data_IF_921241664038
#
_entry.id   IF_921241664038
#
_cell.length_a   1.000
_cell.length_b   1.000
_cell.length_c   1.000
_cell.angle_alpha   90.00
_cell.angle_beta   90.00
_cell.angle_gamma   90.00
#
_symmetry.space_group_name_H-M   'P 1'
#
loop_
_entity.id
_entity.type
_entity.pdbx_description
1 polymer ?
#
# COMPACT_ATOMS: atom_id res chain seq x y z
N UNK A 1 3.21 -5.55 -49.23
CA UNK A 1 5.12 -5.21 -48.96
C UNK A 1 5.02 -4.42 -48.16
N UNK A 2 4.00 -3.33 -47.68
CA UNK A 2 4.06 -2.46 -46.48
C UNK A 2 3.69 -2.96 -45.49
N UNK A 3 2.66 -3.70 -45.06
CA UNK A 3 1.81 -4.14 -43.72
C UNK A 3 3.18 -5.01 -42.54
N UNK A 4 4.32 -5.43 -43.36
CA UNK A 4 5.19 -6.28 -42.93
C UNK A 4 6.10 -5.96 -41.89
N UNK A 5 6.70 -4.75 -42.56
CA UNK A 5 7.42 -3.94 -41.86
C UNK A 5 6.75 -2.78 -40.73
N UNK A 6 5.65 -2.56 -40.23
CA UNK A 6 5.09 -2.16 -39.33
C UNK A 6 4.88 -3.09 -37.93
N UNK A 7 4.95 -4.34 -38.14
CA UNK A 7 4.63 -5.72 -37.11
C UNK A 7 6.39 -5.62 -36.32
N UNK A 8 7.50 -5.47 -37.63
CA UNK A 8 8.34 -5.84 -36.48
C UNK A 8 9.17 -4.53 -35.74
N UNK A 9 8.76 -2.84 -36.63
CA UNK A 9 8.96 -1.97 -35.56
C UNK A 9 8.48 -2.51 -34.17
N UNK A 10 6.81 -2.74 -33.84
CA UNK A 10 6.37 -3.08 -32.59
C UNK A 10 6.88 -4.01 -31.92
N UNK A 11 7.48 -5.11 -32.44
CA UNK A 11 7.94 -5.96 -31.97
C UNK A 11 9.43 -5.72 -30.89
N UNK A 12 10.21 -4.36 -31.44
CA UNK A 12 11.49 -3.92 -31.14
C UNK A 12 11.02 -3.18 -30.05
N UNK A 13 10.08 -2.84 -29.94
CA UNK A 13 9.84 -1.49 -28.86
C UNK A 13 9.30 -2.40 -27.53
N UNK A 14 8.49 -3.33 -28.07
CA UNK A 14 8.33 -4.05 -26.54
C UNK A 14 9.40 -5.02 -25.49
N UNK A 15 10.48 -5.34 -26.75
CA UNK A 15 11.52 -6.01 -26.05
C UNK A 15 12.74 -5.02 -25.33
N UNK A 16 12.50 -3.71 -25.58
CA UNK A 16 13.45 -2.28 -24.53
C UNK A 16 12.92 -2.47 -23.20
N UNK A 17 12.11 -3.38 -22.84
CA UNK A 17 11.23 -2.72 -21.50
C UNK A 17 11.73 -3.45 -20.55
N UNK A 18 13.44 -4.46 -20.11
CA UNK A 18 13.78 -4.88 -19.39
C UNK A 18 15.09 -4.66 -19.46
N UNK A 19 15.59 -3.88 -20.07
CA UNK A 19 17.75 -3.30 -20.51
C UNK A 19 17.66 -2.39 -20.03
N UNK A 20 18.61 -2.31 -18.96
CA UNK A 20 18.98 -1.31 -18.20
C UNK A 20 19.84 -0.37 -19.26
N UNK A 21 19.84 0.86 -18.58
CA UNK A 21 19.93 1.95 -19.21
C UNK A 21 21.56 2.15 -19.97
N UNK A 22 21.76 2.61 -21.09
CA UNK A 22 22.80 2.41 -22.25
C UNK A 22 24.54 2.72 -21.43
N UNK A 23 25.06 1.61 -21.56
CA UNK A 23 26.22 1.84 -20.04
C UNK A 23 26.28 1.29 -18.59
N UNK A 24 25.23 0.76 -17.79
CA UNK A 24 25.38 0.05 -16.97
C UNK A 24 25.15 -1.09 -16.74
N UNK A 25 26.12 -1.78 -15.92
CA UNK A 25 26.60 -2.99 -15.93
C UNK A 25 25.22 -3.45 -15.91
N UNK A 26 24.83 -5.36 -16.19
CA UNK A 26 23.85 -5.89 -15.53
C UNK A 26 23.60 -6.33 -14.41
N UNK A 27 22.03 -6.12 -13.94
CA UNK A 27 21.70 -6.37 -12.42
C UNK A 27 22.01 -7.70 -11.60
N UNK A 28 22.97 -7.28 -10.79
CA UNK A 28 23.14 -8.10 -9.74
C UNK A 28 22.22 -8.92 -9.39
N UNK A 29 22.08 -10.21 -8.82
CA UNK A 29 20.93 -11.30 -8.50
C UNK A 29 20.99 -10.79 -6.35
N UNK A 30 20.07 -9.76 -6.35
CA UNK A 30 20.26 -9.24 -5.16
C UNK A 30 19.47 -10.41 -4.17
N UNK A 31 19.77 -10.96 -3.25
CA UNK A 31 18.65 -11.66 -2.40
C UNK A 31 17.50 -10.79 -2.05
N UNK A 32 16.48 -11.32 -2.47
CA UNK A 32 14.91 -10.57 -1.75
C UNK A 32 14.31 -10.23 -3.50
N UNK A 33 14.89 -9.92 -4.76
CA UNK A 33 13.87 -9.49 -5.78
C UNK A 33 14.12 -11.29 -6.69
N UNK A 34 12.62 -11.28 -6.90
CA UNK A 34 12.18 -11.92 -7.86
C UNK A 34 12.63 -11.53 -9.44
N UNK A 35 13.17 -12.52 -10.34
CA UNK A 35 13.81 -12.86 -11.72
C UNK A 35 12.76 -11.94 -12.54
N UNK A 36 12.94 -11.16 -13.65
CA UNK A 36 11.78 -10.35 -14.18
C UNK A 36 11.02 -10.86 -15.18
N UNK A 37 11.40 -12.47 -15.41
CA UNK A 37 11.02 -13.41 -16.83
C UNK A 37 10.24 -14.91 -16.02
N UNK A 38 9.02 -14.83 -15.47
CA UNK A 38 8.25 -16.02 -15.54
C UNK A 38 7.60 -16.02 -16.60
N UNK A 39 8.09 -16.35 -17.71
CA UNK A 39 7.17 -16.74 -18.84
C UNK A 39 6.47 -18.09 -18.86
N UNK A 40 4.92 -18.13 -18.88
CA UNK A 40 4.18 -19.51 -18.12
C UNK A 40 4.25 -20.93 -19.22
N UNK A 41 4.53 -21.55 -18.10
CA UNK A 41 4.32 -22.98 -18.70
C UNK A 41 2.59 -23.10 -18.66
N UNK A 42 1.97 -23.49 -19.84
CA UNK A 42 0.66 -23.95 -19.96
C UNK A 42 0.62 -25.54 -19.08
N UNK A 43 -0.07 -25.44 -17.73
CA UNK A 43 -0.70 -26.61 -17.24
C UNK A 43 -2.37 -27.11 -17.09
N UNK A 44 -2.56 -28.45 -17.29
CA UNK A 44 -3.99 -28.73 -17.45
C UNK A 44 -5.07 -28.31 -16.44
N UNK A 45 -6.36 -28.26 -16.55
CA UNK A 45 -7.34 -27.80 -15.57
C UNK A 45 -7.18 -29.39 -14.58
N UNK A 46 -7.39 -29.16 -13.71
CA UNK A 46 -8.01 -29.87 -12.25
C UNK A 46 -9.39 -30.18 -12.46
N UNK A 47 -10.21 -31.46 -12.02
CA UNK A 47 -11.46 -31.28 -12.09
C UNK A 47 -12.15 -30.78 -10.57
N UNK A 48 -12.75 -30.14 -10.69
CA UNK A 48 -13.95 -29.12 -9.94
C UNK A 48 -14.49 -30.99 -9.05
N UNK A 49 -14.71 -30.60 -7.29
CA UNK A 49 -15.04 -31.32 -7.57
C UNK A 49 -16.27 -30.46 -6.03
N UNK A 50 -17.31 -30.60 -6.97
CA UNK A 50 -18.65 -29.81 -5.77
C UNK A 50 -19.13 -30.49 -4.85
N UNK A 51 -19.19 -29.33 -3.31
CA UNK A 51 -19.95 -30.18 -1.91
C UNK A 51 -21.07 -30.14 -2.06
N UNK A 52 -21.73 -31.08 -1.71
CA UNK A 52 -23.67 -31.27 -1.87
C UNK A 52 -23.75 -30.38 -0.68
N UNK A 53 -24.71 -28.81 -0.36
CA UNK A 53 -24.84 -27.71 -0.27
C UNK A 53 -26.12 -27.99 0.72
N UNK A 54 -26.48 -28.49 1.73
CA UNK A 54 -28.11 -28.67 2.04
C UNK A 54 -28.04 -27.02 2.87
N UNK A 55 -29.62 -26.16 2.33
CA UNK A 55 -29.85 -25.31 2.53
C UNK A 55 -30.46 -25.27 3.14
N UNK A 56 -30.71 -24.39 4.69
CA UNK A 56 -31.82 -24.11 5.84
C UNK A 56 -31.96 -22.43 5.34
N UNK A 57 -32.88 -22.06 5.34
CA UNK A 57 -33.78 -20.93 5.41
C UNK A 57 -32.93 -19.97 6.17
N UNK A 58 -32.09 -19.06 5.61
CA UNK A 58 -31.16 -17.99 5.74
C UNK A 58 -31.74 -16.29 6.38
N UNK A 59 -32.19 -16.31 7.08
CA UNK A 59 -32.75 -14.75 7.81
C UNK A 59 -31.77 -13.67 7.07
N UNK A 60 -31.43 -13.04 6.18
CA UNK A 60 -31.24 -12.58 5.43
C UNK A 60 -30.63 -11.13 6.28
N UNK A 61 -30.16 -11.21 7.67
CA UNK A 61 -29.29 -10.46 8.27
C UNK A 61 -28.66 -9.36 6.63
N UNK A 62 -28.96 -7.97 6.78
CA UNK A 62 -27.88 -7.34 5.81
C UNK A 62 -26.88 -7.27 6.25
N UNK A 63 -25.54 -7.62 5.42
CA UNK A 63 -24.24 -7.52 5.71
C UNK A 63 -23.87 -6.04 6.15
N UNK A 64 -23.51 -5.64 7.21
CA UNK A 64 -22.87 -3.93 7.13
C UNK A 64 -21.96 -3.97 6.16
N UNK A 65 -22.40 -2.28 5.50
CA UNK A 65 -21.85 -1.85 4.78
C UNK A 65 -21.30 -0.58 5.20
N UNK A 66 -19.97 -0.76 3.87
CA UNK A 66 -19.20 0.40 4.25
C UNK A 66 -19.62 1.95 4.25
N UNK A 67 -19.12 3.18 5.26
CA UNK A 67 -19.91 4.40 4.96
C UNK A 67 -18.73 5.24 4.55
N UNK A 68 -19.33 6.11 3.58
CA UNK A 68 -18.03 6.89 3.09
C UNK A 68 -17.65 7.87 3.62
N UNK A 69 -16.09 8.11 4.08
CA UNK A 69 -15.73 8.98 5.14
C UNK A 69 -16.02 10.26 5.12
N UNK A 70 -17.23 11.05 5.95
CA UNK A 70 -17.43 11.91 5.90
C UNK A 70 -16.93 13.28 6.44
N UNK A 71 -17.03 14.13 5.32
CA UNK A 71 -16.30 15.64 5.20
C UNK A 71 -16.66 15.84 7.17
N UNK A 72 -15.68 16.51 7.42
CA UNK A 72 -15.50 16.90 8.50
C UNK A 72 -16.72 18.40 9.30
N UNK A 73 -17.64 18.36 9.56
CA UNK A 73 -18.78 19.37 9.93
C UNK A 73 -17.78 20.54 10.32
N UNK A 74 -18.16 21.33 9.53
CA UNK A 74 -16.99 22.49 9.40
C UNK A 74 -17.50 23.54 11.03
N UNK A 75 -16.31 23.62 11.49
CA UNK A 75 -16.69 24.42 12.87
C UNK A 75 -16.98 23.15 14.15
N UNK A 76 -17.04 22.15 13.74
CA UNK A 76 -17.36 21.36 15.20
C UNK A 76 -15.98 21.00 15.68
N UNK A 77 -15.49 20.60 15.22
CA UNK A 77 -13.79 19.97 15.34
C UNK A 77 -12.53 20.48 14.89
N UNK A 78 -11.63 21.01 15.48
CA UNK A 78 -10.19 21.56 15.12
C UNK A 78 -9.55 21.28 14.36
N UNK A 79 -9.41 22.17 13.20
CA UNK A 79 -8.95 21.65 12.17
C UNK A 79 -7.04 21.70 12.19
N UNK A 80 -5.97 21.14 11.49
CA UNK A 80 -4.68 21.33 10.92
C UNK A 80 -4.12 22.68 11.10
N UNK A 81 -5.09 23.16 10.85
CA UNK A 81 -4.56 25.23 11.14
C UNK A 81 -4.70 25.24 12.92
N UNK A 82 -5.69 24.88 13.12
CA UNK A 82 -6.20 25.14 14.83
C UNK A 82 -4.69 24.45 15.28
N UNK A 83 -4.60 23.06 15.21
CA UNK A 83 -2.70 22.53 15.37
C UNK A 83 -1.88 23.09 15.77
N UNK A 84 -1.55 23.13 14.24
CA UNK A 84 -0.53 24.47 14.42
C UNK A 84 -0.52 25.91 14.79
N UNK A 85 -1.68 26.53 15.22
CA UNK A 85 -1.67 27.91 15.61
C UNK A 85 -1.85 27.41 16.86
N UNK A 86 -1.62 26.02 18.11
CA UNK A 86 -1.49 26.02 19.26
C UNK A 86 -2.97 26.14 20.00
N UNK A 87 -3.87 26.16 18.73
CA UNK A 87 -5.30 26.03 19.74
C UNK A 87 -6.14 24.75 19.35
N UNK A 88 -5.15 23.66 19.13
CA UNK A 88 -5.58 22.45 19.26
C UNK A 88 -4.22 21.35 19.48
N UNK A 89 -4.43 19.98 19.88
CA UNK A 89 -3.63 19.37 20.44
C UNK A 89 -4.30 17.91 20.38
N UNK A 90 -2.84 16.78 19.70
CA UNK A 90 -2.88 15.54 20.13
C UNK A 90 -3.45 15.19 21.39
N UNK A 91 -4.23 14.40 21.91
CA UNK A 91 -4.47 13.79 22.57
C UNK A 91 -4.85 12.19 23.04
N UNK A 92 -4.06 11.08 23.69
CA UNK A 92 -4.29 10.23 23.55
C UNK A 92 -5.35 9.86 24.53
N UNK A 93 -6.90 9.11 24.20
CA UNK A 93 -7.73 8.43 24.28
C UNK A 93 -7.69 7.13 25.32
N UNK A 94 -7.32 6.43 24.41
CA UNK A 94 -6.83 4.72 24.91
C UNK A 94 -5.28 4.75 24.85
N UNK A 95 -4.62 4.01 25.60
CA UNK A 95 -3.50 3.98 25.20
C UNK A 95 -2.89 2.58 24.67
N UNK A 96 -3.95 1.61 25.01
CA UNK A 96 -3.75 0.31 24.50
C UNK A 96 -5.03 -0.35 24.04
N UNK A 97 -5.19 -0.09 22.34
CA UNK A 97 -6.41 -0.68 21.89
C UNK A 97 -6.72 -1.84 21.68
N UNK A 98 -5.21 -2.96 22.01
CA UNK A 98 -5.51 -4.21 21.65
C UNK A 98 -4.73 -4.28 19.92
N UNK A 99 -4.56 -2.95 19.13
CA UNK A 99 -4.11 -3.49 17.89
C UNK A 99 -2.63 -3.85 17.93
N UNK A 100 -1.41 -4.48 17.44
CA UNK A 100 -0.12 -4.36 17.83
C UNK A 100 0.42 -3.50 17.41
N UNK A 101 1.36 -2.98 17.49
CA UNK A 101 2.28 -2.23 16.55
C UNK A 101 2.83 -2.67 15.28
N UNK A 102 2.50 -1.53 14.27
CA UNK A 102 2.38 -2.20 12.85
C UNK A 102 1.78 -0.82 12.55
N UNK A 103 1.66 -0.81 11.06
CA UNK A 103 1.05 0.33 10.02
C UNK A 103 -0.47 -0.25 9.47
N UNK A 104 -1.78 0.63 10.24
CA UNK A 104 -3.15 0.23 9.68
C UNK A 104 -3.34 1.66 8.92
N UNK A 105 -5.08 1.04 8.45
CA UNK A 105 -5.69 1.62 7.74
C UNK A 105 -7.32 1.39 8.62
N UNK A 106 -8.45 2.53 9.26
CA UNK A 106 -9.07 1.78 9.39
C UNK A 106 -10.42 2.28 9.31
N UNK A 107 -11.67 1.46 8.70
CA UNK A 107 -12.32 2.11 8.18
C UNK A 107 -13.87 2.24 8.53
N UNK A 108 -15.21 2.82 8.57
CA UNK A 108 -16.36 2.54 9.76
C UNK A 108 -16.93 1.88 9.11
N UNK A 109 -17.68 1.45 9.22
CA UNK A 109 -18.66 0.39 8.67
C UNK A 109 -20.40 0.63 9.48
N UNK A 110 -21.42 0.96 8.72
CA UNK A 110 -22.40 1.23 8.43
C UNK A 110 -23.79 0.91 9.85
N UNK A 111 -22.87 0.10 10.39
CA UNK A 111 -23.78 -0.54 12.17
C UNK A 111 -22.66 0.08 12.79
N UNK A 112 -21.77 1.04 12.53
CA UNK A 112 -20.70 1.24 13.17
C UNK A 112 -19.62 0.39 14.16
N UNK A 113 -19.51 -0.47 13.57
CA UNK A 113 -18.11 -1.37 13.50
C UNK A 113 -17.22 -0.64 12.81
N UNK A 114 -15.93 -0.62 13.51
CA UNK A 114 -14.43 -0.40 12.84
C UNK A 114 -13.94 -1.95 12.21
N UNK A 115 -13.60 -1.77 11.04
CA UNK A 115 -12.19 -2.66 10.34
C UNK A 115 -10.83 -2.17 10.59
N UNK A 116 -10.01 -2.13 11.28
CA UNK A 116 -8.61 -1.87 10.95
C UNK A 116 -8.24 -3.01 10.01
N UNK A 117 -7.02 -2.72 9.05
CA UNK A 117 -6.10 -3.44 8.04
C UNK A 117 -5.16 -3.38 8.41
N UNK A 118 -4.51 -4.30 9.18
CA UNK A 118 -3.38 -4.25 9.61
C UNK A 118 -2.20 -4.87 9.01
N UNK A 119 -0.81 -4.38 8.65
CA UNK A 119 0.32 -5.28 8.92
C UNK A 119 0.69 -5.01 10.04
N UNK A 120 1.42 -5.84 11.19
CA UNK A 120 1.80 -5.88 12.35
C UNK A 120 3.11 -6.04 11.87
N UNK A 121 4.07 -5.02 12.79
CA UNK A 121 5.65 -4.55 12.77
C UNK A 121 6.33 -5.50 13.57
N UNK A 122 5.54 -6.23 14.09
CA UNK A 122 6.28 -6.86 15.51
C UNK A 122 5.62 -8.74 15.68
N UNK A 123 4.35 -8.86 15.39
CA UNK A 123 4.72 -10.37 15.65
C UNK A 123 3.24 -10.51 14.65
N UNK A 124 3.16 -12.06 14.38
CA UNK A 124 2.51 -12.86 13.84
C UNK A 124 1.61 -13.42 14.90
N UNK A 125 0.39 -12.64 15.15
CA UNK A 125 -0.25 -13.50 15.91
C UNK A 125 -1.44 -14.83 16.11
N UNK A 126 -0.17 -15.52 15.59
CA UNK A 126 -0.64 -16.80 15.02
C UNK A 126 -1.92 -16.56 13.66
N UNK A 127 -1.02 -15.83 12.83
CA UNK A 127 -1.84 -15.66 11.88
C UNK A 127 -1.28 -16.83 10.44
N UNK A 128 -2.47 -17.82 9.80
CA UNK A 128 -2.24 -18.67 9.02
C UNK A 128 -2.56 -17.99 7.68
N UNK A 129 -1.64 -18.67 6.22
CA UNK A 129 -2.23 -18.14 5.39
C UNK A 129 -3.41 -19.12 4.54
N UNK A 130 -3.81 -18.57 3.57
CA UNK A 130 -5.60 -19.89 3.31
C UNK A 130 -5.46 -20.94 3.11
N UNK A 131 -3.89 -21.31 2.88
CA UNK A 131 -3.67 -22.96 2.82
C UNK A 131 -3.40 -23.42 4.53
N UNK A 132 -3.53 -22.85 5.30
CA UNK A 132 -3.82 -23.24 6.65
C UNK A 132 -2.27 -23.13 7.12
N UNK A 133 -1.12 -22.51 6.21
CA UNK A 133 0.55 -22.58 7.12
C UNK A 133 1.08 -21.26 7.54
N UNK A 134 1.41 -21.50 8.81
CA UNK A 134 1.95 -20.62 9.74
C UNK A 134 2.16 -18.95 8.58
N UNK A 135 2.18 -18.01 9.08
CA UNK A 135 2.72 -16.46 7.77
C UNK A 135 4.05 -16.40 8.82
N UNK A 136 5.33 -16.24 8.37
CA UNK A 136 6.58 -15.38 9.07
C UNK A 136 6.39 -13.97 9.08
N UNK A 137 7.06 -13.58 9.96
CA UNK A 137 7.24 -11.50 9.65
C UNK A 137 8.14 -11.20 9.00
N UNK A 138 7.65 -10.58 8.22
CA UNK A 138 6.44 -9.52 8.64
C UNK A 138 4.85 -10.22 7.94
N UNK A 139 4.78 -10.56 7.20
CA UNK A 139 3.56 -11.45 7.20
C UNK A 139 2.73 -10.71 6.05
N UNK A 140 1.67 -11.05 6.24
CA UNK A 140 0.22 -10.15 5.13
C UNK A 140 -1.06 -9.37 6.32
N UNK A 141 -1.74 -8.66 5.68
CA UNK A 141 -2.96 -7.83 5.86
C UNK A 141 -3.41 -8.86 6.08
N UNK A 142 -4.03 -8.20 7.99
CA UNK A 142 -5.55 -8.97 8.22
C UNK A 142 -6.27 -7.81 9.14
N UNK A 143 -7.70 -8.50 9.54
CA UNK A 143 -8.49 -7.14 10.18
C UNK A 143 -9.27 -7.28 11.10
N UNK A 144 -8.53 -6.18 11.96
CA UNK A 144 -8.74 -6.34 13.45
C UNK A 144 -10.40 -5.98 13.57
N UNK A 145 -11.55 -5.63 14.53
CA UNK A 145 -12.63 -5.65 14.35
C UNK A 145 -12.96 -4.85 15.98
N UNK A 146 -13.61 -4.06 15.81
CA UNK A 146 -13.90 -3.19 17.05
C UNK A 146 -15.61 -3.00 16.75
N UNK A 147 -16.23 -2.89 17.93
CA UNK A 147 -17.82 -2.85 18.00
C UNK A 147 -17.49 -1.72 19.32
N UNK A 148 -17.11 -1.28 19.84
CA UNK A 148 -16.78 -0.09 21.43
C UNK A 148 -16.72 0.92 20.59
N UNK A 149 -16.54 1.34 19.48
CA UNK A 149 -15.85 2.85 18.95
C UNK A 149 -14.08 2.96 18.85
N UNK A 150 -13.82 1.77 19.14
CA UNK A 150 -12.39 2.18 18.44
C UNK A 150 -11.61 1.71 19.75
N UNK A 151 -12.24 1.59 21.13
CA UNK A 151 -11.67 1.10 22.57
C UNK A 151 -11.08 -0.09 22.53
N UNK A 152 -11.81 -0.62 21.86
CA UNK A 152 -10.61 -1.84 21.72
C UNK A 152 -10.92 -2.75 20.51
N UNK A 153 -10.04 -3.24 20.18
CA UNK A 153 -9.52 -4.56 18.78
C UNK A 153 -9.41 -5.93 18.87
N UNK A 154 -10.02 -6.32 18.45
CA UNK A 154 -10.00 -8.05 18.21
C UNK A 154 -9.67 -8.60 16.67
N UNK A 155 -8.80 -9.64 16.73
CA UNK A 155 -8.91 -10.20 15.60
C UNK A 155 -10.16 -11.58 15.73
N UNK A 156 -10.08 -12.05 14.70
CA UNK A 156 -11.28 -13.38 14.43
C UNK A 156 -11.10 -14.70 15.12
N UNK A 157 -10.70 -15.44 15.87
CA UNK A 157 -10.43 -16.85 16.44
C UNK A 157 -9.40 -17.73 15.96
N UNK A 158 -9.87 -17.21 14.42
CA UNK A 158 -9.15 -17.91 13.20
C UNK A 158 -8.28 -17.26 12.30
N UNK A 159 -6.99 -16.06 12.88
CA UNK A 159 -7.08 -15.32 12.06
C UNK A 159 -6.52 -15.80 10.87
N UNK A 160 -6.66 -15.26 9.70
CA UNK A 160 -5.84 -15.54 8.26
C UNK A 160 -5.16 -14.18 7.42
N UNK A 161 -4.28 -14.22 6.86
CA UNK A 161 -4.23 -13.28 5.33
C UNK A 161 -5.62 -12.72 4.92
N UNK A 162 -5.39 -11.71 4.74
CA UNK A 162 -6.71 -11.27 3.77
C UNK A 162 -6.96 -11.12 2.35
N UNK A 163 -5.48 -11.14 1.64
CA UNK A 163 -5.07 -11.85 0.48
C UNK A 163 -5.15 -13.09 0.37
N UNK A 164 -6.06 -14.12 0.05
CA UNK A 164 -5.96 -15.26 -0.60
C UNK A 164 -5.28 -15.70 -1.11
N UNK A 165 -4.04 -17.46 -1.26
CA UNK A 165 -2.95 -17.62 -2.24
C UNK A 165 -4.03 -18.17 -3.38
N UNK A 166 -3.48 -17.77 -4.94
CA UNK A 166 -3.91 -18.26 -6.29
C UNK A 166 -3.96 -19.62 -5.92
N UNK A 167 -2.69 -20.70 -5.29
CA UNK A 167 -3.06 -21.96 -5.27
C UNK A 167 -2.17 -22.36 -4.14
N UNK A 168 -2.41 -23.77 -3.37
CA UNK A 168 -1.84 -24.25 -2.82
C UNK A 168 -0.61 -25.40 -2.74
N UNK A 169 0.90 -25.12 -2.36
CA UNK A 169 1.17 -24.32 -1.21
C UNK A 169 1.00 -22.76 -1.94
N UNK A 170 1.28 -21.93 -1.02
CA UNK A 170 1.29 -20.42 -1.36
C UNK A 170 2.50 -19.88 -1.93
N UNK A 171 3.34 -19.02 -3.53
CA UNK A 171 4.19 -18.98 -3.77
C UNK A 171 4.49 -17.43 -3.27
N UNK A 172 5.14 -17.08 -2.31
CA UNK A 172 5.44 -15.77 -1.81
C UNK A 172 5.47 -14.63 -2.86
N UNK A 173 6.45 -14.53 -4.10
CA UNK A 173 6.79 -14.01 -5.26
C UNK A 173 5.05 -13.85 -5.91
N UNK A 174 4.56 -14.62 -6.10
CA UNK A 174 3.09 -14.42 -6.63
C UNK A 174 1.82 -13.98 -5.49
N UNK A 175 1.77 -14.39 -4.38
CA UNK A 175 0.44 -14.42 -3.24
C UNK A 175 1.41 -13.34 -2.62
N UNK A 176 2.36 -12.70 -2.74
CA UNK A 176 2.86 -10.92 -1.63
C UNK A 176 2.54 -11.53 -0.67
N UNK A 177 3.19 -12.82 0.06
CA UNK A 177 2.61 -13.54 1.56
C UNK A 177 3.67 -13.15 2.67
N UNK A 178 4.86 -12.61 2.02
CA UNK A 178 5.65 -11.54 3.26
C UNK A 178 5.84 -10.62 3.57
N UNK A 179 5.23 -9.66 2.85
CA UNK A 179 5.37 -8.21 3.40
C UNK A 179 4.05 -7.44 2.77
N UNK A 180 2.71 -7.51 3.15
CA UNK A 180 2.58 -6.42 2.77
C UNK A 180 2.48 -4.90 3.57
N UNK A 181 3.11 -4.31 3.60
CA UNK A 181 3.74 -3.53 4.66
C UNK A 181 2.49 -1.76 4.10
N UNK A 182 2.11 -1.18 5.06
CA UNK A 182 1.38 0.24 5.43
C UNK A 182 -0.13 -0.12 4.31
N UNK A 183 -0.81 -0.99 4.56
CA UNK A 183 -2.26 -0.88 4.03
C UNK A 183 -2.58 0.57 4.03
N UNK A 184 -3.42 0.60 2.79
CA UNK A 184 -3.92 1.96 2.71
C UNK A 184 -5.54 2.01 1.88
N UNK A 185 -6.66 2.01 3.13
CA UNK A 185 -7.90 1.51 2.42
C UNK A 185 -8.56 2.73 2.46
N UNK A 186 -9.69 2.91 1.22
CA UNK A 186 -9.82 4.22 0.93
C UNK A 186 -11.79 3.17 0.14
N UNK A 187 -12.87 3.96 0.94
CA UNK A 187 -14.41 3.37 -0.04
C UNK A 187 -14.94 4.94 -0.38
N UNK A 188 -14.75 4.63 -2.14
CA UNK A 188 -15.57 5.71 -2.43
C UNK A 188 -16.72 6.07 -2.76
N UNK A 189 -17.53 5.27 -1.60
CA UNK A 189 -19.12 5.06 -1.73
C UNK A 189 -19.46 3.88 -3.21
N UNK A 190 -18.87 3.53 -3.75
CA UNK A 190 -19.28 2.52 -4.51
C UNK A 190 -18.47 1.03 -4.32
N UNK A 191 -16.84 1.35 -4.42
CA UNK A 191 -15.77 0.35 -4.36
C UNK A 191 -14.82 0.78 -3.51
N UNK A 192 -14.29 -0.41 -3.08
CA UNK A 192 -12.90 0.04 -1.87
C UNK A 192 -11.77 -0.47 -3.07
N UNK A 193 -10.35 0.82 -2.55
CA UNK A 193 -9.38 0.89 -2.95
C UNK A 193 -8.62 0.63 -1.61
N UNK A 194 -7.41 -0.73 -2.04
CA UNK A 194 -6.14 -0.84 -1.31
C UNK A 194 -4.93 -0.60 -1.85
N UNK A 195 -4.57 0.28 -1.35
CA UNK A 195 -2.73 0.37 -1.97
C UNK A 195 -1.78 -0.29 -0.60
N UNK A 196 -0.82 -0.90 -0.73
CA UNK A 196 0.56 -1.66 -0.11
C UNK A 196 1.49 -1.85 -0.59
N UNK A 197 2.50 -1.52 0.15
CA UNK A 197 4.10 -1.85 -0.40
C UNK A 197 3.98 -3.22 -0.34
N UNK A 198 4.71 -3.83 -1.30
CA UNK A 198 5.27 -5.17 -1.61
C UNK A 198 6.94 -5.19 -1.84
N UNK A 199 8.12 -5.13 -1.45
CA UNK A 199 9.27 -5.41 -1.94
C UNK A 199 9.50 -4.28 -1.71
N UNK A 200 9.37 -2.97 -1.38
CA UNK A 200 9.39 -1.66 -1.99
C UNK A 200 8.55 -1.09 -3.01
N UNK A 201 7.14 -2.03 -3.71
CA UNK A 201 6.74 -1.87 -5.36
C UNK A 201 5.70 -1.44 -4.22
N UNK A 202 4.61 -0.34 -5.10
CA UNK A 202 3.00 -0.34 -4.65
C UNK A 202 2.56 -0.51 -5.25
N UNK A 203 1.26 -1.42 -4.68
CA UNK A 203 0.23 -2.02 -5.26
C UNK A 203 -1.10 -2.23 -5.07
N UNK A 204 -2.04 -2.23 -6.07
CA UNK A 204 -3.22 -1.79 -5.90
C UNK A 204 -3.97 -2.98 -5.97
N UNK A 205 -5.45 -2.69 -5.21
CA UNK A 205 -6.70 -3.82 -5.25
C UNK A 205 -7.64 -3.21 -4.80
N UNK A 206 -8.82 -4.02 -5.56
CA UNK A 206 -10.21 -3.22 -5.30
C UNK A 206 -10.76 -4.50 -4.64
N UNK A 207 -11.60 -3.65 -4.27
CA UNK A 207 -12.82 -4.95 -3.28
C UNK A 207 -14.23 -3.83 -3.35
N UNK A 208 -15.53 -5.05 -3.47
CA UNK A 208 -16.94 -4.52 -3.10
C UNK A 208 -17.25 -4.41 -1.52
N UNK A 209 -16.54 -5.27 -1.08
CA UNK A 209 -16.93 -5.66 0.05
C UNK A 209 -15.52 -5.51 1.61
N UNK A 210 -14.67 -5.02 1.04
CA UNK A 210 -13.14 -4.81 1.91
C UNK A 210 -13.11 -6.10 2.24
N UNK A 211 -13.37 -8.02 1.74
CA UNK A 211 -12.85 -8.54 2.59
C UNK A 211 -12.39 -9.64 1.13
N UNK A 212 -13.55 -9.41 -0.16
CA UNK A 212 -12.58 -10.07 -1.14
C UNK A 212 -11.57 -8.98 -2.27
N UNK A 213 -10.83 -9.09 -2.45
CA UNK A 213 -9.72 -8.53 -3.21
C UNK A 213 -9.20 -8.88 -4.64
N UNK A 214 -9.11 -7.70 -5.40
CA UNK A 214 -9.06 -8.14 -6.75
C UNK A 214 -7.48 -8.82 -6.61
N UNK A 215 -6.76 -9.14 -8.13
CA UNK A 215 -5.53 -9.53 -8.03
C UNK A 215 -4.95 -8.42 -7.70
N UNK A 216 -3.04 -8.05 -8.06
CA UNK A 216 -2.41 -7.15 -7.01
C UNK A 216 -2.10 -6.33 -8.88
N UNK A 217 -2.42 -5.16 -8.76
CA UNK A 217 -2.00 -4.13 -9.89
C UNK A 217 -0.45 -3.46 -9.26
N UNK A 218 0.19 -3.99 -10.47
CA UNK A 218 1.92 -2.49 -9.70
C UNK A 218 1.45 -1.36 -10.33
N UNK A 219 1.50 -0.25 -9.46
CA UNK A 219 1.33 1.35 -9.81
C UNK A 219 2.76 1.50 -10.22
N UNK A 220 2.47 1.82 -11.55
CA UNK A 220 3.69 2.62 -12.34
C UNK A 220 5.02 2.03 -12.08
N UNK A 221 6.10 2.47 -12.41
CA UNK A 221 7.10 2.81 -11.96
C UNK A 221 7.71 2.54 -10.07
N UNK A 222 7.05 2.17 -9.42
CA UNK A 222 7.73 2.27 -8.10
C UNK A 222 8.06 1.63 -7.79
N UNK A 223 9.48 1.33 -6.70
CA UNK A 223 10.31 0.88 -6.35
C UNK A 223 11.36 1.67 -5.64
N UNK A 224 11.98 0.71 -4.91
CA UNK A 224 13.53 0.98 -4.10
C UNK A 224 14.49 0.71 -4.97
N UNK A 225 15.52 1.52 -5.41
CA UNK A 225 16.85 0.85 -6.62
C UNK A 225 17.95 1.62 -6.51
N UNK A 226 18.74 1.20 -6.33
CA UNK A 226 20.07 1.80 -6.61
C UNK A 226 20.16 2.44 -8.13
N UNK A 227 21.67 3.50 -8.50
CA UNK A 227 21.87 4.09 -9.00
C UNK A 227 22.49 3.65 -10.31
N UNK A 228 23.09 2.10 -9.99
CA UNK A 228 23.25 1.71 -11.36
C UNK A 228 22.07 0.73 -12.30
N UNK A 229 20.94 0.80 -11.73
CA UNK A 229 19.69 0.31 -11.83
C UNK A 229 19.31 1.23 -13.28
N UNK A 230 18.99 2.57 -11.98
CA UNK A 230 18.78 3.46 -13.56
C UNK A 230 18.53 4.87 -12.42
N UNK A 231 19.38 6.09 -13.13
CA UNK A 231 18.88 7.79 -12.34
C UNK A 231 17.81 7.68 -12.20
N UNK A 232 18.00 8.75 -10.91
CA UNK A 232 16.64 9.23 -10.03
C UNK A 232 16.86 11.00 -10.13
N UNK A 233 15.51 11.63 -10.29
CA UNK A 233 15.53 12.86 -9.92
C UNK A 233 16.10 13.50 -8.30
N UNK A 234 16.43 14.89 -8.08
CA UNK A 234 16.52 14.92 -7.14
C UNK A 234 15.39 14.73 -5.88
N UNK A 235 13.90 14.67 -5.78
CA UNK A 235 13.44 14.55 -5.12
C UNK A 235 13.34 12.79 -4.95
N UNK A 236 13.66 12.40 -5.43
CA UNK A 236 13.54 10.76 -5.13
C UNK A 236 15.01 9.80 -4.77
N UNK A 237 15.84 11.27 -4.25
CA UNK A 237 17.05 10.48 -3.74
C UNK A 237 16.59 10.36 -2.41
N UNK A 238 17.45 9.67 -1.93
CA UNK A 238 17.00 8.50 -0.19
C UNK A 238 18.50 9.62 0.78
N UNK A 239 19.35 10.25 -0.12
CA UNK A 239 20.08 10.77 0.56
C UNK A 239 20.81 9.82 1.36
N UNK A 240 21.84 9.98 2.58
CA UNK A 240 22.30 9.55 3.51
C UNK A 240 21.74 9.52 4.11
N UNK A 241 21.31 8.58 5.31
CA UNK A 241 20.93 8.44 6.50
C UNK A 241 21.42 8.05 7.64
N UNK A 242 21.75 9.31 9.18
CA UNK A 242 22.40 8.92 9.62
C UNK A 242 22.36 7.42 10.65
N UNK A 243 20.82 6.96 10.65
CA UNK A 243 20.84 5.57 11.91
C UNK A 243 20.05 4.62 10.78
N UNK A 244 20.54 4.42 9.37
CA UNK A 244 19.86 3.30 8.19
C UNK A 244 20.45 2.69 7.60
N UNK A 245 21.34 1.75 7.70
CA UNK A 245 22.48 1.22 6.92
C UNK A 245 22.17 1.12 5.00
N UNK A 246 20.73 1.42 4.83
CA UNK A 246 20.11 0.61 3.89
C UNK A 246 21.23 1.30 2.58
N UNK A 247 21.71 0.86 1.65
CA UNK A 247 22.57 1.23 0.22
C UNK A 247 21.70 1.69 -0.71
N UNK A 248 20.52 1.55 -0.89
CA UNK A 248 19.69 2.35 -2.00
C UNK A 248 19.27 3.63 -1.86
N UNK A 249 19.81 4.09 -3.38
CA UNK A 249 20.25 5.98 -3.49
C UNK A 249 18.59 6.25 -3.93
N UNK A 250 17.43 5.39 -4.16
CA UNK A 250 16.78 5.98 -4.72
C UNK A 250 15.41 5.13 -4.23
N UNK A 251 14.64 5.92 -4.18
CA UNK A 251 12.64 5.71 -3.72
C UNK A 251 12.17 6.39 -4.25
N UNK A 252 10.91 5.87 -4.82
CA UNK A 252 9.44 6.20 -5.40
C UNK A 252 8.48 5.32 -4.98
N UNK A 253 7.97 5.55 -4.09
CA UNK A 253 7.15 4.04 -3.80
C UNK A 253 6.76 3.89 -2.02
N UNK A 254 7.00 3.15 -1.14
CA UNK A 254 6.38 3.37 0.10
C UNK A 254 6.98 4.09 1.27
N UNK A 255 6.01 4.60 1.91
CA UNK A 255 4.47 4.36 2.15
C UNK A 255 3.84 4.69 1.19
N UNK A 256 2.80 4.13 0.80
CA UNK A 256 2.19 4.53 -0.36
C UNK A 256 0.37 4.97 0.40
N UNK A 257 -0.44 6.18 -0.11
CA UNK A 257 -1.66 6.31 0.43
C UNK A 257 -2.72 6.27 -0.89
N UNK A 258 -3.96 6.17 -0.78
CA UNK A 258 -4.61 6.37 -1.63
C UNK A 258 -6.10 7.08 -1.46
N UNK A 259 -6.62 7.51 -2.77
CA UNK A 259 -7.79 9.04 -2.73
C UNK A 259 -8.28 8.64 -4.11
N UNK A 260 -9.87 8.67 -3.88
CA UNK A 260 -10.52 9.02 -5.64
C UNK A 260 -11.09 10.16 -5.36
N UNK A 261 -11.25 10.92 -6.01
CA UNK A 261 -12.59 12.17 -6.34
C UNK A 261 -12.54 12.56 -7.59
N UNK A 262 -13.74 12.71 -8.07
CA UNK A 262 -14.18 13.21 -9.51
C UNK A 262 -13.88 12.09 -10.45
N UNK A 263 -13.78 10.52 -10.12
CA UNK A 263 -14.12 9.39 -11.23
C UNK A 263 -11.83 9.29 -11.09
N UNK A 264 -11.35 9.70 -10.47
CA UNK A 264 -10.05 9.66 -10.71
C UNK A 264 -9.25 8.98 -9.37
N UNK A 265 -8.70 8.25 -9.35
CA UNK A 265 -8.13 7.55 -8.62
C UNK A 265 -6.67 8.13 -8.40
N UNK A 266 -5.96 8.19 -7.62
CA UNK A 266 -5.04 9.18 -7.07
C UNK A 266 -3.93 7.59 -5.66
N UNK A 267 -2.68 7.38 -6.75
CA UNK A 267 -1.82 7.18 -5.07
C UNK A 267 -0.66 8.00 -4.47
N UNK A 268 -1.12 7.96 -4.11
CA UNK A 268 0.29 8.72 -2.84
C UNK A 268 1.66 8.00 -2.78
N UNK A 269 2.72 8.43 -2.62
CA UNK A 269 3.62 7.63 -2.74
C UNK A 269 5.01 8.31 -1.95
N UNK A 270 5.97 7.71 -1.03
CA UNK A 270 7.16 8.47 -0.89
C UNK A 270 8.18 8.37 -2.00
N UNK A 271 8.96 9.80 -2.49
CA UNK A 271 9.76 10.01 -2.73
C UNK A 271 10.69 10.44 -1.91
N UNK A 272 12.53 9.92 -1.75
CA UNK A 272 13.87 10.09 -1.34
C UNK A 272 13.47 9.73 -0.03
N UNK A 273 14.40 10.26 1.31
CA UNK A 273 14.42 10.18 2.58
C UNK A 273 14.90 11.67 3.15
N UNK A 274 15.76 12.07 2.52
CA UNK A 274 16.34 13.19 3.45
C UNK A 274 17.12 14.51 2.37
N UNK A 275 16.14 15.53 2.33
CA UNK A 275 14.85 15.35 2.26
C UNK A 275 14.05 14.57 2.01
N UNK A 276 12.70 13.98 2.62
CA UNK A 276 11.66 13.27 2.12
C UNK A 276 10.68 14.26 1.02
N UNK A 277 10.14 13.81 0.20
CA UNK A 277 8.65 14.33 -0.89
C UNK A 277 7.98 13.47 -0.78
N UNK A 278 6.79 14.12 -1.09
CA UNK A 278 5.59 13.21 -1.50
C UNK A 278 5.24 13.27 -3.00
N UNK A 279 4.74 12.47 -3.84
CA UNK A 279 4.81 12.18 -5.07
C UNK A 279 3.36 11.51 -5.09
N UNK A 280 2.60 11.80 -6.69
CA UNK A 280 1.76 10.69 -6.80
C UNK A 280 1.38 10.30 -8.11
N UNK A 281 0.66 9.12 -8.40
CA UNK A 281 0.31 8.44 -9.78
C UNK A 281 -1.20 8.77 -9.56
N UNK A 282 -1.66 9.05 -11.12
CA UNK A 282 -3.16 8.98 -11.13
C UNK A 282 -3.63 8.45 -12.37
N UNK A 283 -4.95 7.61 -12.33
CA UNK A 283 -5.47 7.40 -13.36
C UNK A 283 -6.63 7.57 -13.29
N UNK A 284 -8.33 7.44 -14.16
CA UNK A 284 -9.42 7.58 -13.79
C UNK A 284 -9.94 6.22 -13.07
N UNK A 285 -10.81 6.39 -12.57
CA UNK A 285 -11.00 4.71 -11.57
C UNK A 285 -12.02 3.79 -12.80
N UNK A 286 -12.14 4.11 -14.37
CA UNK A 286 -12.93 3.11 -15.00
C UNK A 286 -12.06 2.98 -16.15
N UNK A 287 -10.54 2.78 -15.73
CA UNK A 287 -9.81 2.73 -17.33
C UNK A 287 -8.29 2.13 -16.42
N UNK A 288 -9.23 0.58 -15.89
CA UNK A 288 -7.96 0.06 -15.62
C UNK A 288 -7.40 -0.46 -16.64
N UNK A 289 -7.93 -0.60 -18.20
CA UNK A 289 -6.77 -0.56 -19.29
C UNK A 289 -5.23 0.49 -19.65
N UNK A 290 -5.50 1.72 -18.62
CA UNK A 290 -4.45 2.77 -19.20
C UNK A 290 -3.45 2.73 -17.62
N UNK A 291 -2.45 2.85 -18.20
CA UNK A 291 -1.04 2.95 -17.38
C UNK A 291 -1.54 3.77 -16.56
N UNK A 292 -0.59 3.91 -14.92
CA UNK A 292 -0.98 5.03 -14.31
C UNK A 292 0.27 5.85 -14.69
N UNK A 293 -0.24 7.63 -14.82
CA UNK A 293 0.93 8.49 -15.47
C UNK A 293 1.02 9.42 -14.01
N UNK A 294 2.21 9.92 -13.66
CA UNK A 294 2.47 10.77 -12.62
C UNK A 294 1.72 11.99 -12.79
N UNK A 295 1.76 12.68 -11.28
CA UNK A 295 0.94 13.70 -11.73
C UNK A 295 1.78 14.68 -11.79
N UNK A 296 1.26 15.75 -12.41
CA UNK A 296 1.82 17.05 -13.23
C UNK A 296 2.53 17.65 -11.82
N UNK A 297 2.20 17.85 -11.26
CA UNK A 297 2.44 18.49 -9.68
C UNK A 297 3.61 17.73 -9.02
N UNK A 298 4.21 16.95 -9.33
CA UNK A 298 4.72 16.22 -8.76
C UNK A 298 6.32 16.77 -8.46
N UNK A 299 7.47 16.73 -6.97
CA UNK A 299 6.78 16.22 -5.99
C UNK A 299 5.64 17.45 -5.44
N UNK A 300 4.66 16.56 -4.88
CA UNK A 300 3.28 17.78 -4.21
C UNK A 300 4.01 18.52 -3.35
N UNK A 301 4.87 18.31 -2.15
CA UNK A 301 5.35 18.90 -1.67
C UNK A 301 6.60 18.20 -1.48
N UNK A 302 8.19 18.90 -1.13
CA UNK A 302 9.27 18.78 -0.01
C UNK A 302 9.48 18.96 1.06
N UNK A 303 9.72 17.87 2.24
CA UNK A 303 10.09 18.31 3.40
C UNK A 303 12.00 19.44 3.50
N UNK A 304 11.57 19.45 5.02
CA UNK A 304 12.99 20.39 4.74
C UNK A 304 13.92 19.14 5.41
N UNK A 305 15.25 19.76 5.55
CA UNK A 305 16.67 18.54 5.91
C UNK A 305 17.06 18.43 7.05
N UNK A 306 16.11 18.86 7.93
CA UNK A 306 16.29 18.88 9.67
C UNK A 306 14.81 18.43 10.20
N UNK A 307 14.53 18.06 11.59
CA UNK A 307 13.88 17.69 11.87
C UNK A 307 13.43 19.11 12.70
N UNK A 308 13.32 20.59 12.51
CA UNK A 308 13.25 21.63 13.09
C UNK A 308 13.36 21.22 14.71
N UNK A 309 13.23 23.02 15.45
CA UNK A 309 12.93 22.25 16.73
C UNK A 309 11.97 21.81 17.30
N UNK A 310 12.04 21.20 18.72
CA UNK A 310 11.07 20.59 19.30
C UNK A 310 9.91 21.79 19.49
N UNK A 311 10.33 22.67 19.97
CA UNK A 311 9.01 24.04 20.69
C UNK A 311 8.54 24.83 19.24
N UNK A 312 8.79 24.21 17.94
CA UNK A 312 8.54 25.06 17.27
C UNK A 312 6.86 25.03 16.83
N UNK A 313 6.02 25.95 16.43
CA UNK A 313 4.74 25.73 15.95
C UNK A 313 4.28 26.98 15.14
N UNK A 314 3.15 26.22 14.74
CA UNK A 314 2.55 27.28 13.59
C UNK A 314 2.92 27.41 12.18
N UNK A 315 2.96 28.53 11.43
CA UNK A 315 3.08 28.32 10.22
C UNK A 315 4.75 28.47 9.89
N UNK A 316 5.77 28.35 11.09
CA UNK A 316 7.17 27.94 10.96
C UNK A 316 7.65 26.47 11.04
N UNK A 317 6.41 25.62 11.78
CA UNK A 317 6.41 24.44 12.02
C UNK A 317 6.50 23.53 10.06
N UNK A 318 5.25 24.27 9.48
CA UNK A 318 5.09 23.85 7.93
C UNK A 318 6.62 22.95 7.59
N UNK A 319 7.59 23.86 7.05
CA UNK A 319 8.60 22.72 6.56
C UNK A 319 9.07 21.65 6.53
N UNK A 320 9.09 21.43 7.96
CA UNK A 320 8.81 20.07 8.86
C UNK A 320 8.44 19.24 8.98
N UNK A 321 6.76 19.06 8.09
CA UNK A 321 5.76 18.63 7.75
C UNK A 321 6.34 17.52 6.79
N UNK A 322 7.21 16.36 7.23
CA UNK A 322 8.42 15.88 5.78
C UNK A 322 7.15 14.20 5.52
N UNK A 323 7.45 13.50 4.64
CA UNK A 323 7.74 12.12 4.39
C UNK A 323 9.05 11.59 4.67
N UNK A 324 9.11 11.94 6.31
CA UNK A 324 10.30 10.88 6.60
C UNK A 324 10.07 9.19 6.81
N UNK A 325 11.06 8.44 6.37
CA UNK A 325 10.19 6.87 6.91
C UNK A 325 11.38 6.99 8.05
N UNK A 326 10.35 6.61 9.38
CA UNK A 326 10.68 6.35 10.24
C UNK A 326 10.13 5.07 10.54
N UNK A 327 11.10 4.04 10.62
CA UNK A 327 10.28 2.50 10.73
C UNK A 327 9.83 2.61 12.33
N UNK A 328 8.54 1.97 12.38
CA UNK A 328 9.05 1.25 13.82
C UNK A 328 9.26 0.22 14.17
N UNK A 329 10.21 -0.14 13.52
CA UNK A 329 10.91 -1.72 13.87
C UNK A 329 12.58 -0.85 14.66
N UNK A 330 12.77 0.63 14.12
CA UNK A 330 13.92 1.09 14.87
C UNK A 330 14.47 0.93 15.91
N UNK A 331 14.75 0.33 16.58
CA UNK A 331 15.18 0.97 18.20
C UNK A 331 15.97 1.47 18.51
#
# INVERSE_FOLDING_TARGET
MRLLFIASLLAAVLLAACRPAPGKPPLPATAGQPPSDSVGTPRLPLARVTPASVALPAVALTAPSLVPERAPATGVHPTLADFWDGRARFAVDVEDTGLPMGESETVVLSNGELWSYVHASQRSAGVVDSCGAPVDFPGCVVIYRSVDGGRTFALPEAPACLIPCRQCPCEADVDHMVQQQYPRVYFDGERMWMVYEYLGRVKLRESADGLAWSEPEHVAGTVIWHLWHSDCPAEERIGRHPFVPFNYECLRGGPPGVYVDDGQLYVFVAQGRNPGAMGCFTRPVDRADQPFAACEGNPLFVGAASYGALDETGAPANPFFDFRTISSAEL
#
